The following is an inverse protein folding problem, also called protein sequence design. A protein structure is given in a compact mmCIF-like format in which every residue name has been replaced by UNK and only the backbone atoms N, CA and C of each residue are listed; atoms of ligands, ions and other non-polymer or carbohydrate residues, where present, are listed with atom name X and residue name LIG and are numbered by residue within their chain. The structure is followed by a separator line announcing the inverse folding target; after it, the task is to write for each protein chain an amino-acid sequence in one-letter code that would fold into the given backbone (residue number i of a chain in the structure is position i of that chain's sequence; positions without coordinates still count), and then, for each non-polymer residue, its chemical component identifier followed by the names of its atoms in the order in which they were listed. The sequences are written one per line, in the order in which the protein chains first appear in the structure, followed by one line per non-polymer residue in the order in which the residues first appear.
data_IF_152173149413
#
_entry.id   IF_152173149413
#
_cell.length_a   1.000
_cell.length_b   1.000
_cell.length_c   1.000
_cell.angle_alpha   90.00
_cell.angle_beta   90.00
_cell.angle_gamma   90.00
#
_symmetry.space_group_name_H-M   'P 1'
#
loop_
_entity.id
_entity.type
_entity.pdbx_description
1 polymer ?
#
# COMPACT_ATOMS: atom_id res chain seq x y z
N UNK A 1 -5.20 -3.51 12.50
CA UNK A 1 -5.14 -2.16 11.33
C UNK A 1 -5.60 -2.34 10.07
N UNK A 2 -6.21 -1.86 9.02
CA UNK A 2 -6.65 -2.30 8.03
C UNK A 2 -5.45 -2.14 6.68
N UNK A 3 -5.61 -3.17 6.16
CA UNK A 3 -5.39 -3.50 4.81
C UNK A 3 -6.08 -2.72 2.96
N UNK A 4 -5.15 -2.14 3.22
CA UNK A 4 -5.59 -1.61 1.16
C UNK A 4 -5.21 -2.36 0.00
N UNK A 5 -5.40 -3.09 -0.29
CA UNK A 5 -5.06 -4.19 -1.43
C UNK A 5 -5.21 -3.69 -2.68
N UNK A 6 -4.37 -2.95 -3.46
CA UNK A 6 -4.20 -2.84 -4.82
C UNK A 6 -3.71 -3.50 -6.13
N UNK A 7 -3.38 -4.73 -5.49
CA UNK A 7 -3.07 -5.61 -6.16
C UNK A 7 -3.41 -7.11 -6.25
N UNK A 8 -2.55 -8.32 -6.87
CA UNK A 8 -3.46 -9.92 -6.40
C UNK A 8 -4.00 -9.95 -4.82
N UNK A 9 -4.85 -10.70 -4.98
CA UNK A 9 -5.34 -11.27 -3.39
C UNK A 9 -4.33 -11.56 -2.65
N UNK A 10 -4.11 -11.76 -1.53
CA UNK A 10 -3.14 -12.07 -0.21
C UNK A 10 -3.99 -12.91 -0.18
N UNK A 11 -3.12 -14.13 0.24
CA UNK A 11 -3.83 -15.58 1.00
C UNK A 11 -3.90 -15.27 2.75
N UNK A 12 -3.90 -16.31 3.15
CA UNK A 12 -4.00 -16.09 4.67
C UNK A 12 -2.22 -16.38 5.06
N UNK A 13 -1.48 -16.98 4.74
CA UNK A 13 -0.15 -17.27 5.03
C UNK A 13 0.71 -15.60 4.88
N UNK A 14 0.10 -14.65 3.66
CA UNK A 14 0.49 -13.63 3.39
C UNK A 14 -0.01 -12.58 4.80
N UNK A 15 -1.22 -12.80 5.27
CA UNK A 15 -1.79 -12.09 6.17
C UNK A 15 -1.18 -12.22 7.63
N UNK A 16 -1.00 -13.58 7.71
CA UNK A 16 -0.18 -13.77 9.04
C UNK A 16 1.14 -12.98 9.17
N UNK A 17 1.83 -13.13 7.99
CA UNK A 17 3.64 -12.69 8.18
C UNK A 17 3.42 -11.02 8.31
N UNK A 18 2.30 -10.61 7.46
CA UNK A 18 1.72 -9.11 7.61
C UNK A 18 1.82 -8.47 9.39
N UNK A 19 0.87 -9.56 9.91
CA UNK A 19 0.90 -9.34 11.55
C UNK A 19 2.29 -9.41 12.33
N UNK A 20 2.64 -10.44 11.79
CA UNK A 20 3.81 -10.74 12.62
C UNK A 20 4.58 -9.72 12.27
N UNK A 21 5.06 -9.16 11.11
CA UNK A 21 6.10 -8.45 10.58
C UNK A 21 5.40 -6.86 11.63
N UNK A 22 4.65 -6.37 11.69
CA UNK A 22 3.88 -5.13 11.63
C UNK A 22 3.85 -5.54 14.00
N UNK A 23 3.53 -6.54 14.34
CA UNK A 23 3.07 -6.81 15.46
C UNK A 23 1.27 -6.56 15.74
N UNK A 24 0.55 -5.96 14.74
CA UNK A 24 -0.61 -5.25 14.72
C UNK A 24 -1.79 -6.70 14.14
N UNK A 25 -2.81 -7.10 14.58
CA UNK A 25 -3.89 -7.78 14.04
C UNK A 25 -4.83 -6.92 12.85
N UNK A 26 -4.52 -7.39 11.75
CA UNK A 26 -5.60 -7.21 10.67
C UNK A 26 -7.18 -7.35 10.87
N UNK A 27 -7.74 -6.13 11.01
CA UNK A 27 -9.13 -6.40 11.02
C UNK A 27 -10.13 -6.14 9.97
N UNK A 28 -9.40 -5.68 9.01
CA UNK A 28 -10.18 -5.90 7.31
C UNK A 28 -9.13 -5.97 6.81
N UNK A 29 -9.18 -6.65 5.71
CA UNK A 29 -8.87 -6.16 4.31
C UNK A 29 -9.77 -5.47 2.69
N UNK A 30 -9.14 -4.65 2.54
CA UNK A 30 -10.17 -4.00 1.21
C UNK A 30 -9.53 -4.27 0.25
N UNK A 31 -9.96 -4.78 -0.86
CA UNK A 31 -9.74 -5.68 -2.25
C UNK A 31 -10.22 -4.25 -2.96
N UNK A 32 -8.80 -3.55 -3.99
CA UNK A 32 -9.03 -2.65 -5.18
C UNK A 32 -8.87 -3.15 -6.18
N UNK A 33 -9.54 -2.70 -7.35
CA UNK A 33 -8.66 -2.93 -8.52
C UNK A 33 -7.90 -1.82 -8.98
N UNK A 34 -6.80 -1.90 -9.20
CA UNK A 34 -5.99 -0.39 -9.75
C UNK A 34 -5.71 -0.75 -11.42
N UNK A 35 -6.94 -1.34 -11.85
CA UNK A 35 -7.24 -1.12 -13.50
C UNK A 35 -7.30 0.25 -14.19
N UNK A 36 -6.38 0.77 -14.94
CA UNK A 36 -6.53 2.46 -15.66
C UNK A 36 -6.71 1.84 -17.53
N UNK A 37 -7.05 3.18 -17.90
CA UNK A 37 -6.46 2.60 -19.07
C UNK A 37 -5.63 3.87 -19.92
N UNK A 38 -4.74 3.64 -20.08
CA UNK A 38 -2.96 4.14 -20.30
C UNK A 38 -3.31 5.23 -21.16
N UNK A 39 -4.52 5.79 -21.98
CA UNK A 39 -4.68 6.93 -22.89
C UNK A 39 -5.64 7.63 -22.17
N UNK A 40 -5.70 7.71 -20.82
CA UNK A 40 -6.19 8.74 -19.96
C UNK A 40 -5.64 9.18 -19.15
N UNK A 41 -6.04 10.60 -18.61
CA UNK A 41 -5.25 11.05 -17.88
C UNK A 41 -5.11 10.68 -16.44
N UNK A 42 -3.87 9.83 -16.00
CA UNK A 42 -3.70 8.94 -15.01
C UNK A 42 -4.29 9.41 -13.40
N UNK A 43 -4.16 10.67 -13.17
CA UNK A 43 -4.11 11.40 -11.73
C UNK A 43 -5.81 11.12 -11.44
N UNK A 44 -6.88 11.29 -12.44
CA UNK A 44 -7.86 11.54 -12.06
C UNK A 44 -8.75 9.44 -11.96
N UNK A 45 -7.79 9.15 -12.68
CA UNK A 45 -8.08 7.81 -12.60
C UNK A 45 -7.67 7.26 -11.00
N UNK A 46 -6.37 7.43 -10.40
CA UNK A 46 -6.16 7.49 -9.47
C UNK A 46 -6.86 7.69 -8.42
N UNK A 47 -7.23 8.60 -8.16
CA UNK A 47 -8.02 9.80 -7.53
C UNK A 47 -9.83 8.83 -6.94
N UNK A 48 -10.38 8.42 -8.26
CA UNK A 48 -11.36 7.30 -8.07
C UNK A 48 -10.92 6.20 -7.92
N UNK A 49 -9.66 5.02 -7.83
CA UNK A 49 -9.14 4.45 -7.51
C UNK A 49 -8.84 4.71 -5.73
N UNK A 50 -8.66 5.51 -5.15
CA UNK A 50 -8.89 5.51 -4.02
C UNK A 50 -9.92 5.70 -3.14
N UNK A 51 -11.04 6.21 -4.13
CA UNK A 51 -12.45 6.32 -3.69
C UNK A 51 -13.08 5.23 -3.43
N UNK A 52 -12.35 4.31 -4.16
CA UNK A 52 -13.09 3.11 -4.40
C UNK A 52 -12.89 2.22 -2.93
N UNK A 53 -11.99 3.00 -2.03
CA UNK A 53 -11.52 2.17 -0.69
C UNK A 53 -12.73 2.36 -0.20
N UNK A 54 -14.00 3.38 -0.39
CA UNK A 54 -15.00 3.55 0.68
C UNK A 54 -14.41 3.78 1.71
N UNK A 55 -13.55 4.57 2.64
CA UNK A 55 -13.13 4.89 3.36
C UNK A 55 -13.69 6.30 3.96
N UNK A 56 -14.18 6.64 4.69
CA UNK A 56 -14.39 8.20 5.47
C UNK A 56 -13.53 8.72 5.96
N UNK A 57 -13.16 10.09 5.68
CA UNK A 57 -12.47 11.33 5.86
C UNK A 57 -11.85 11.03 7.07
N UNK A 58 -12.46 10.59 8.26
CA UNK A 58 -12.40 10.11 9.51
C UNK A 58 -11.85 8.81 9.36
N UNK A 59 -12.37 7.63 8.62
CA UNK A 59 -11.19 7.02 9.03
C UNK A 59 -9.61 6.94 8.03
N UNK A 60 -10.00 7.56 7.05
CA UNK A 60 -8.10 7.83 6.53
C UNK A 60 -7.35 8.86 7.42
N UNK A 61 -8.07 9.04 8.78
CA UNK A 61 -6.96 10.21 9.46
C UNK A 61 -6.74 9.51 10.50
N UNK A 62 -7.34 8.51 11.24
CA UNK A 62 -7.57 7.74 12.12
C UNK A 62 -7.04 6.05 12.22
N UNK A 63 -7.47 5.76 11.25
CA UNK A 63 -7.10 3.86 11.03
C UNK A 63 -5.54 4.13 10.84
N UNK A 64 -4.99 2.73 11.30
CA UNK A 64 -3.65 2.53 11.16
C UNK A 64 -3.48 1.50 9.47
N UNK A 65 -3.19 2.20 8.70
CA UNK A 65 -3.78 1.73 7.34
C UNK A 65 -2.35 1.18 6.72
N UNK A 66 -2.28 -0.11 6.05
CA UNK A 66 -1.36 -0.47 5.24
C UNK A 66 -1.36 -1.04 3.74
N UNK A 67 -0.64 -0.54 2.66
CA UNK A 67 -0.90 -0.39 2.11
C UNK A 67 -0.09 -1.50 0.81
N UNK A 68 -1.08 -2.31 0.44
CA UNK A 68 -0.24 -3.49 -0.98
C UNK A 68 -0.58 -2.98 -1.84
N UNK A 69 0.96 -2.14 -2.80
CA UNK A 69 0.56 -1.05 -3.99
C UNK A 69 -0.25 -1.92 -5.38
N UNK A 70 -0.35 -1.16 -6.41
CA UNK A 70 -0.54 -1.70 -7.23
C UNK A 70 0.83 -1.74 -7.99
N UNK A 71 1.10 -2.89 -8.91
CA UNK A 71 2.31 -3.60 -9.79
C UNK A 71 2.43 -2.33 -10.51
N UNK A 72 2.14 -1.34 -11.19
CA UNK A 72 2.62 -0.77 -12.23
C UNK A 72 2.75 0.73 -11.37
N UNK A 73 4.46 0.64 -11.66
CA UNK A 73 4.66 1.92 -10.65
C UNK A 73 4.41 3.27 -10.68
N UNK A 74 3.81 3.62 -11.84
CA UNK A 74 2.78 4.92 -12.29
C UNK A 74 2.23 5.49 -11.57
N UNK A 75 1.25 4.39 -11.45
CA UNK A 75 0.12 4.35 -10.66
C UNK A 75 0.53 4.48 -9.05
N UNK A 76 1.17 3.55 -8.15
CA UNK A 76 1.58 3.40 -7.05
C UNK A 76 2.30 4.78 -6.81
N UNK A 77 3.27 5.45 -7.76
CA UNK A 77 3.74 6.79 -7.52
C UNK A 77 2.41 7.70 -7.27
N UNK A 78 1.81 8.01 -8.03
CA UNK A 78 0.79 8.93 -7.54
C UNK A 78 -0.49 8.88 -6.70
N UNK A 79 -0.99 7.55 -6.25
CA UNK A 79 -1.16 7.22 -5.59
C UNK A 79 -0.64 7.07 -3.99
N UNK A 80 0.55 7.02 -4.13
CA UNK A 80 0.85 7.63 -2.44
C UNK A 80 1.00 9.27 -2.41
N UNK A 81 1.07 10.09 -3.32
CA UNK A 81 0.99 11.48 -3.10
C UNK A 81 -0.61 11.63 -2.68
N UNK A 82 -1.74 11.15 -3.72
CA UNK A 82 -2.75 11.08 -3.43
C UNK A 82 -3.33 10.48 -2.13
N UNK A 83 -2.77 9.33 -1.34
CA UNK A 83 -2.97 9.04 0.32
C UNK A 83 -2.14 9.98 1.06
N UNK A 84 -1.01 10.39 0.74
CA UNK A 84 -0.38 11.39 2.01
C UNK A 84 -1.17 12.48 2.18
N UNK A 85 -1.97 13.28 1.33
CA UNK A 85 -2.85 14.09 1.58
C UNK A 85 -4.47 13.97 2.70
N UNK A 86 -5.00 12.30 1.71
CA UNK A 86 -5.79 11.77 2.83
C UNK A 86 -5.42 11.82 3.95
N UNK A 87 -4.32 10.47 4.14
CA UNK A 87 -4.13 10.72 5.49
C UNK A 87 -3.47 11.65 6.47
N UNK A 88 -2.59 12.48 6.09
CA UNK A 88 -1.42 13.56 6.46
C UNK A 88 -0.86 13.03 6.55
N UNK A 89 0.08 12.03 6.37
CA UNK A 89 1.45 11.19 6.38
C UNK A 89 1.20 9.98 5.26
N UNK A 90 2.74 9.62 5.23
CA UNK A 90 2.72 8.57 4.36
C UNK A 90 2.45 7.03 4.70
N UNK A 91 1.49 6.37 4.38
CA UNK A 91 1.24 4.98 4.76
C UNK A 91 2.15 4.46 4.69
N UNK A 92 2.47 3.25 5.37
CA UNK A 92 3.38 2.20 5.33
C UNK A 92 3.09 1.23 4.16
N UNK A 93 3.80 0.71 3.44
CA UNK A 93 3.55 0.10 1.78
C UNK A 93 4.18 -1.80 1.97
N UNK A 94 3.17 -2.76 1.66
CA UNK A 94 4.06 -4.02 1.80
C UNK A 94 4.93 -4.60 0.07
N UNK A 95 5.94 -5.61 0.39
CA UNK A 95 6.72 -5.58 -0.84
C UNK A 95 6.56 -7.22 -0.82
N UNK A 96 5.32 -7.65 -1.44
CA UNK A 96 5.97 -8.94 -1.75
C UNK A 96 7.31 -9.41 -2.72
N UNK A 97 8.30 -10.62 -2.76
CA UNK A 97 8.61 -11.42 -3.65
C UNK A 97 7.90 -12.71 -3.72
N UNK A 98 8.84 -12.88 -4.79
CA UNK A 98 8.83 -14.72 -5.07
C UNK A 98 10.02 -15.42 -4.22
N UNK A 99 9.36 -16.64 -3.78
CA UNK A 99 10.13 -17.63 -2.59
C UNK A 99 11.34 -18.03 -3.92
N UNK A 100 12.70 -18.20 -3.30
CA UNK A 100 13.76 -18.65 -4.20
C UNK A 100 13.17 -20.22 -4.54
N UNK A 101 13.90 -20.37 -5.81
CA UNK A 101 13.96 -22.15 -5.72
C UNK A 101 12.19 -22.88 -5.62
N UNK A 102 11.05 -21.93 -5.90
CA UNK A 102 9.96 -22.83 -5.72
C UNK A 102 8.99 -22.79 -6.93
N UNK A 103 8.86 -23.90 -7.77
CA UNK A 103 8.18 -24.09 -8.96
C UNK A 103 6.75 -24.98 -8.47
N UNK A 104 5.27 -24.56 -8.75
CA UNK A 104 4.93 -23.40 -9.35
C UNK A 104 5.35 -21.90 -8.35
N UNK A 105 5.74 -20.86 -8.99
CA UNK A 105 5.99 -19.55 -8.26
C UNK A 105 4.90 -18.98 -7.00
N UNK A 106 5.74 -19.58 -5.66
CA UNK A 106 5.15 -18.49 -4.42
C UNK A 106 5.52 -17.44 -4.30
N UNK A 107 4.56 -16.90 -3.89
CA UNK A 107 4.96 -15.13 -2.77
C UNK A 107 5.03 -15.26 -1.43
N UNK A 108 5.91 -14.33 -0.94
CA UNK A 108 6.10 -14.14 0.62
C UNK A 108 6.13 -12.75 1.00
N UNK A 109 5.73 -12.20 2.15
CA UNK A 109 6.26 -11.18 2.39
C UNK A 109 7.09 -10.80 2.60
N UNK A 110 8.20 -10.52 1.79
CA UNK A 110 8.91 -9.45 1.86
C UNK A 110 9.56 -8.72 3.15
N UNK A 111 9.07 -7.92 3.27
CA UNK A 111 9.01 -6.66 4.18
C UNK A 111 7.64 -5.65 4.12
N UNK A 112 7.87 -4.77 5.22
CA UNK A 112 6.78 -3.32 5.02
C UNK A 112 7.93 -2.15 5.23
N UNK A 113 7.62 -1.70 4.34
CA UNK A 113 8.35 -0.27 4.21
C UNK A 113 7.55 0.88 5.27
N UNK A 114 8.11 1.31 5.59
CA UNK A 114 7.86 2.76 6.44
C UNK A 114 7.81 3.66 5.57
N UNK A 115 7.12 4.17 5.11
CA UNK A 115 7.15 5.38 3.92
C UNK A 115 7.17 7.08 4.41
N UNK A 116 7.07 7.06 5.84
CA UNK A 116 6.77 8.27 6.62
C UNK A 116 8.06 8.23 7.24
N UNK A 117 8.78 7.20 7.41
CA UNK A 117 10.13 7.56 7.92
C UNK A 117 11.32 7.59 7.06
N UNK A 118 10.97 6.93 5.87
CA UNK A 118 11.63 7.13 4.75
C UNK A 118 11.81 8.70 4.38
N UNK A 119 10.44 9.19 4.21
CA UNK A 119 10.43 10.86 3.61
C UNK A 119 11.20 11.52 5.28
N UNK A 120 10.81 11.21 6.76
CA UNK A 120 12.00 12.02 7.92
C UNK A 120 13.26 11.81 7.70
N UNK A 121 14.03 10.50 7.40
CA UNK A 121 15.60 10.65 7.57
C UNK A 121 15.79 11.16 6.37
N UNK A 122 15.00 11.51 5.09
CA UNK A 122 15.17 11.66 3.74
C UNK A 122 15.28 13.74 4.21
N UNK A 123 14.44 14.56 5.38
CA UNK A 123 14.32 15.74 5.91
C UNK A 123 15.74 16.44 6.16
N UNK A 124 15.92 14.70 7.12
CA UNK A 124 17.44 15.44 8.17
C UNK A 124 18.32 16.00 7.20
N UNK A 125 18.85 15.23 5.95
CA UNK A 125 19.65 15.11 5.06
C UNK A 125 19.68 16.37 4.12
N UNK A 126 18.32 17.43 3.93
CA UNK A 126 18.76 17.96 3.64
C UNK A 126 19.32 19.64 3.32
N UNK A 127 19.38 19.35 4.91
CA UNK A 127 20.61 20.76 5.53
C UNK A 127 22.10 20.23 6.07
N UNK A 128 22.21 19.05 5.52
CA UNK A 128 23.66 18.44 6.06
C UNK A 128 24.45 19.04 4.54
#
# INVERSE_FOLDING_TARGET
MIVLNFSHPLNEDHLQQLEQITGREISRVVEIKAHIDPQKPITQQVVNIADRTGLTAKEWQSLPILINPPSLNIITAVLMAELHGRCGYFPAVVRLRQKEGIIPPEFEVAEVINLQEVREKAREKRYD
#
